data_IF_249545194999
#
_entry.id   IF_249545194999
#
_cell.length_a   1.000
_cell.length_b   1.000
_cell.length_c   1.000
_cell.angle_alpha   90.00
_cell.angle_beta   90.00
_cell.angle_gamma   90.00
#
_symmetry.space_group_name_H-M   'P 1'
#
loop_
_entity.id
_entity.type
_entity.pdbx_description
1 polymer ?
#
# COMPACT_ATOMS: atom_id res chain seq x y z
N UNK A 1 0.63 -3.44 2.47
CA UNK A 1 -0.77 -3.51 1.55
C UNK A 1 -1.38 -4.86 1.92
N UNK A 2 -2.31 -5.05 0.73
CA UNK A 2 -2.84 -6.22 1.31
C UNK A 2 -4.20 -6.53 0.47
N UNK A 3 -4.58 -8.01 0.24
CA UNK A 3 -5.71 -8.27 -0.72
C UNK A 3 -6.74 -8.20 -0.32
N UNK A 4 -8.25 -7.75 -0.46
CA UNK A 4 -9.44 -7.89 0.48
C UNK A 4 -10.56 -7.64 -0.59
N UNK A 5 -11.16 -8.47 -0.41
CA UNK A 5 -12.70 -8.82 -1.50
C UNK A 5 -11.79 -9.17 -2.70
N UNK A 6 -11.02 -9.64 -3.08
CA UNK A 6 -9.98 -9.99 -4.38
C UNK A 6 -9.22 -8.51 -5.31
N UNK A 7 -9.02 -7.54 -4.02
CA UNK A 7 -8.98 -6.10 -4.46
C UNK A 7 -7.71 -5.71 -3.57
N UNK A 8 -6.88 -4.81 -4.38
CA UNK A 8 -5.37 -4.36 -3.81
C UNK A 8 -6.13 -3.08 -2.63
N UNK A 9 -4.96 -3.23 -1.62
CA UNK A 9 -5.70 -2.32 -0.01
C UNK A 9 -4.26 -1.79 0.26
N UNK A 10 -4.24 -0.35 0.46
CA UNK A 10 -3.04 0.23 0.78
C UNK A 10 -3.41 0.76 1.68
N UNK A 11 -3.06 0.55 3.19
CA UNK A 11 -3.31 1.78 4.66
C UNK A 11 -2.47 1.86 5.06
N UNK A 12 -2.34 3.75 5.22
CA UNK A 12 -0.90 4.12 5.73
C UNK A 12 -1.12 5.01 6.84
N UNK A 13 -0.46 5.59 8.39
CA UNK A 13 -0.39 6.56 8.82
C UNK A 13 0.90 7.31 9.13
N UNK A 14 0.83 8.43 9.55
CA UNK A 14 1.95 9.27 10.03
C UNK A 14 2.35 8.92 11.65
N UNK A 15 1.28 9.33 12.18
CA UNK A 15 0.65 8.76 13.49
C UNK A 15 -0.14 8.97 14.45
N UNK A 16 -1.40 9.92 13.61
CA UNK A 16 -2.44 10.13 13.71
C UNK A 16 -3.28 9.45 13.86
N UNK A 17 -3.89 9.52 12.31
CA UNK A 17 -5.31 9.12 11.34
C UNK A 17 -4.43 8.03 10.66
N UNK A 18 -5.57 7.10 10.46
CA UNK A 18 -5.15 5.87 9.14
C UNK A 18 -5.32 6.69 7.59
N UNK A 19 -5.22 6.63 6.59
CA UNK A 19 -5.60 6.64 5.33
C UNK A 19 -5.12 5.74 4.74
N UNK A 20 -6.15 5.13 4.04
CA UNK A 20 -6.35 4.13 3.09
C UNK A 20 -6.73 4.78 1.39
N UNK A 21 -5.91 4.05 0.67
CA UNK A 21 -6.68 3.98 -1.22
C UNK A 21 -6.64 2.53 -1.38
N UNK A 22 -7.49 2.14 -2.68
CA UNK A 22 -7.43 0.81 -2.98
C UNK A 22 -7.62 0.99 -4.34
N UNK A 23 -6.83 -0.17 -4.85
CA UNK A 23 -7.54 -0.35 -6.51
C UNK A 23 -7.97 -1.52 -7.13
N UNK A 24 -9.00 -1.59 -8.01
CA UNK A 24 -9.75 -2.86 -8.31
C UNK A 24 -10.13 -2.67 -9.94
N UNK A 25 -9.56 -4.22 -10.62
CA UNK A 25 -9.97 -4.89 -11.58
C UNK A 25 -11.31 -5.74 -11.84
N UNK A 26 -11.45 -5.74 -13.27
CA UNK A 26 -12.63 -6.74 -13.03
C UNK A 26 -12.33 -8.01 -12.70
N UNK A 27 -13.13 -9.16 -12.29
CA UNK A 27 -12.47 -10.60 -12.05
C UNK A 27 -11.80 -9.95 -10.69
N UNK A 28 -10.86 -9.34 -10.13
CA UNK A 28 -9.94 -9.06 -8.98
C UNK A 28 -8.76 -9.82 -9.49
N UNK A 29 -7.63 -9.84 -8.45
CA UNK A 29 -6.48 -10.16 -8.05
C UNK A 29 -6.51 -11.58 -8.12
N UNK A 30 -7.35 -12.22 -7.22
CA UNK A 30 -7.04 -13.84 -6.91
C UNK A 30 -7.38 -14.87 -7.94
N UNK A 31 -7.52 -13.76 -9.37
CA UNK A 31 -7.52 -15.35 -10.44
C UNK A 31 -6.53 -16.33 -11.23
N UNK A 32 -5.60 -16.61 -10.13
CA UNK A 32 -4.01 -17.60 -10.45
C UNK A 32 -3.21 -16.95 -11.55
N UNK A 33 -3.55 -15.51 -11.59
CA UNK A 33 -2.43 -14.59 -13.22
C UNK A 33 -1.16 -14.03 -12.21
N UNK A 34 -0.42 -13.47 -12.60
CA UNK A 34 0.35 -12.25 -12.24
C UNK A 34 -0.17 -11.38 -12.47
N UNK A 35 -0.52 -10.26 -11.08
CA UNK A 35 -0.73 -8.78 -11.51
C UNK A 35 0.68 -8.10 -11.43
N UNK A 36 0.45 -6.72 -11.36
CA UNK A 36 1.89 -5.91 -11.22
C UNK A 36 1.09 -5.07 -10.19
N UNK A 37 1.67 -4.68 -9.15
CA UNK A 37 1.42 -3.81 -8.31
C UNK A 37 2.25 -2.83 -8.00
N UNK A 38 1.99 -1.06 -8.37
CA UNK A 38 2.66 0.30 -8.04
C UNK A 38 1.84 1.38 -6.78
N UNK A 39 2.92 1.45 -5.77
CA UNK A 39 2.44 2.76 -4.90
C UNK A 39 3.56 3.61 -5.09
N UNK A 40 3.12 4.70 -5.14
CA UNK A 40 3.92 5.53 -5.49
C UNK A 40 3.33 7.01 -4.21
N UNK A 41 4.47 7.01 -3.45
CA UNK A 41 4.28 7.65 -2.20
C UNK A 41 4.75 9.60 -2.56
N UNK A 42 4.13 10.90 -2.88
CA UNK A 42 4.60 12.17 -2.64
C UNK A 42 3.55 12.85 -2.71
N UNK A 43 4.82 14.00 -1.62
CA UNK A 43 3.83 15.11 -1.18
C UNK A 43 2.67 14.80 -0.43
N UNK A 44 2.80 13.47 0.60
CA UNK A 44 1.77 13.19 0.99
C UNK A 44 0.46 12.31 0.74
N UNK A 45 0.57 12.10 -0.82
CA UNK A 45 -0.44 11.89 -1.78
C UNK A 45 0.10 10.05 -1.94
N UNK A 46 -0.23 9.21 -1.31
CA UNK A 46 -0.35 7.90 -1.96
C UNK A 46 -1.69 7.20 -3.14
N UNK A 47 -0.64 7.46 -4.68
CA UNK A 47 -1.23 6.71 -5.34
C UNK A 47 -1.21 4.95 -5.29
N UNK A 48 -1.78 4.22 -5.58
CA UNK A 48 -1.59 2.95 -5.77
C UNK A 48 -2.53 2.50 -7.45
N UNK A 49 -1.62 1.89 -8.06
CA UNK A 49 -2.44 1.24 -9.18
C UNK A 49 -1.57 -0.25 -9.74
N UNK A 50 -2.83 -0.76 -10.28
CA UNK A 50 -2.90 -2.28 -10.80
C UNK A 50 -2.40 -2.60 -12.00
N UNK A 51 -2.04 -3.25 -12.57
CA UNK A 51 -1.69 -3.70 -14.35
C UNK A 51 -1.96 -2.85 -15.16
N UNK A 52 -0.67 -1.99 -15.30
CA UNK A 52 -0.45 -1.70 -16.46
C UNK A 52 -1.12 -0.61 -16.75
N UNK A 53 -1.88 0.26 -15.78
CA UNK A 53 -3.02 0.99 -15.57
C UNK A 53 -2.55 2.87 -15.94
N UNK A 54 -3.81 3.55 -16.85
CA UNK A 54 -3.37 4.78 -17.42
C UNK A 54 -3.96 5.47 -15.75
N UNK A 55 -3.23 5.73 -15.23
CA UNK A 55 -2.79 6.11 -13.79
C UNK A 55 -3.42 7.31 -14.12
N UNK A 56 -3.67 8.48 -14.71
CA UNK A 56 -4.07 9.76 -14.94
C UNK A 56 -5.89 9.44 -15.10
N UNK A 57 -6.03 8.68 -16.04
CA UNK A 57 -7.38 8.53 -16.18
C UNK A 57 -7.84 8.03 -15.53
N UNK A 58 -7.71 6.70 -14.63
CA UNK A 58 -8.32 6.20 -13.47
C UNK A 58 -7.80 7.35 -12.38
N UNK A 59 -7.22 8.11 -11.84
CA UNK A 59 -7.73 8.47 -10.71
C UNK A 59 -8.63 9.61 -11.16
N UNK A 60 -8.81 10.36 -12.70
CA UNK A 60 -9.56 11.38 -12.33
C UNK A 60 -10.99 11.04 -13.07
N UNK A 61 -11.11 10.24 -13.78
CA UNK A 61 -12.07 9.38 -14.13
C UNK A 61 -12.92 8.52 -14.17
N UNK A 62 -11.98 7.54 -12.94
CA UNK A 62 -12.10 6.25 -12.60
C UNK A 62 -13.74 5.55 -12.08
N UNK A 63 -14.42 6.66 -11.25
CA UNK A 63 -15.52 6.84 -11.00
C UNK A 63 -17.14 6.71 -11.93
N UNK A 64 -16.32 7.29 -12.65
CA UNK A 64 -17.55 7.63 -14.01
C UNK A 64 -17.32 6.77 -15.25
N UNK A 65 -16.04 6.14 -15.39
CA UNK A 65 -15.92 5.19 -16.65
C UNK A 65 -16.16 3.99 -16.12
N UNK A 66 -16.17 3.32 -14.88
CA UNK A 66 -16.00 2.17 -13.81
C UNK A 66 -14.20 1.76 -14.06
N UNK A 67 -13.47 2.38 -14.01
CA UNK A 67 -12.26 2.45 -14.25
C UNK A 67 -11.14 2.43 -12.94
N UNK A 68 -10.89 1.77 -12.30
CA UNK A 68 -10.78 1.72 -10.97
C UNK A 68 -8.96 1.46 -10.79
N UNK A 69 -8.68 0.92 -11.59
CA UNK A 69 -6.84 0.19 -11.43
C UNK A 69 -5.96 0.97 -11.06
N UNK A 70 -6.56 2.32 -10.96
CA UNK A 70 -5.51 3.32 -9.96
C UNK A 70 -6.18 4.07 -9.06
N UNK A 71 -6.08 4.51 -7.90
CA UNK A 71 -7.04 5.35 -7.11
C UNK A 71 -5.26 6.26 -6.74
N UNK A 72 -5.85 7.59 -5.96
CA UNK A 72 -5.17 8.30 -5.10
C UNK A 72 -5.84 9.00 -3.90
N UNK A 73 -4.84 9.08 -2.89
CA UNK A 73 -5.32 9.76 -1.82
C UNK A 73 -4.17 10.21 -0.86
N UNK A 74 -4.66 11.84 -0.75
CA UNK A 74 -3.77 12.90 -0.15
C UNK A 74 -4.05 12.89 1.27
N UNK A 75 -3.01 12.75 2.16
CA UNK A 75 -3.27 12.84 3.59
C UNK A 75 -3.23 13.69 3.81
N UNK A 76 -4.41 14.20 4.71
CA UNK A 76 -4.35 15.33 5.82
C UNK A 76 -3.94 15.36 6.88
N UNK A 77 -2.70 15.98 7.08
CA UNK A 77 -2.21 16.69 8.66
C UNK A 77 -3.41 17.38 9.52
N UNK A 78 -3.18 17.05 10.66
CA UNK A 78 -3.57 17.97 11.60
C UNK A 78 -3.18 19.35 11.03
N UNK A 79 -4.05 20.17 12.30
CA UNK A 79 -4.28 21.66 11.76
C UNK A 79 -3.21 22.48 12.33
N UNK A 80 -3.16 21.63 13.44
CA UNK A 80 -1.76 22.30 14.36
C UNK A 80 0.03 21.97 13.65
N UNK A 81 -0.02 20.77 12.29
CA UNK A 81 0.98 20.53 11.82
C UNK A 81 1.08 21.89 10.88
N UNK A 82 0.69 23.12 10.63
CA UNK A 82 1.01 24.38 10.48
C UNK A 82 1.74 24.73 10.88
N UNK A 83 2.09 24.90 12.33
CA UNK A 83 3.08 25.70 13.34
C UNK A 83 4.27 24.52 12.99
N UNK A 84 5.57 24.98 12.45
CA UNK A 84 6.78 24.25 12.74
C UNK A 84 7.42 24.28 14.39
N UNK A 85 6.57 25.05 15.29
CA UNK A 85 7.18 25.23 16.43
C UNK A 85 6.79 23.92 17.17
N UNK A 86 5.47 23.94 16.64
CA UNK A 86 4.40 22.45 17.00
C UNK A 86 5.40 21.21 17.09
N UNK A 87 4.73 20.48 17.81
CA UNK A 87 5.28 18.98 17.91
C UNK A 87 4.06 18.08 17.27
N UNK A 88 4.38 17.29 16.01
CA UNK A 88 3.30 16.66 15.16
C UNK A 88 3.91 16.03 14.23
N UNK A 89 3.58 14.55 14.00
CA UNK A 89 3.36 13.92 12.71
C UNK A 89 3.64 14.54 11.90
N UNK A 90 4.57 13.95 10.30
CA UNK A 90 4.59 14.72 9.47
C UNK A 90 5.33 13.56 8.31
N UNK A 91 5.82 12.90 8.77
CA UNK A 91 6.91 11.73 8.18
C UNK A 91 6.48 10.58 8.43
N UNK A 92 6.48 9.14 7.48
CA UNK A 92 6.65 8.40 8.06
C UNK A 92 7.48 7.76 8.92
N UNK A 93 7.57 7.02 9.78
CA UNK A 93 8.63 7.19 10.57
C UNK A 93 8.88 5.78 10.40
N UNK A 94 9.84 5.06 9.79
CA UNK A 94 10.24 3.35 9.63
C UNK A 94 11.02 2.37 10.65
N UNK A 95 10.56 2.50 12.03
CA UNK A 95 11.13 1.71 13.38
C UNK A 95 10.64 0.04 13.22
N UNK A 96 10.36 -0.43 12.34
CA UNK A 96 10.31 -2.09 11.62
C UNK A 96 10.74 -2.29 10.75
N UNK A 97 10.95 -4.20 10.68
CA UNK A 97 11.19 -4.90 9.20
C UNK A 97 10.21 -4.57 8.49
N UNK A 98 10.57 -4.72 7.03
CA UNK A 98 9.40 -5.14 5.84
C UNK A 98 9.02 -6.29 6.12
N UNK A 99 7.91 -6.74 6.19
CA UNK A 99 7.16 -8.02 5.93
C UNK A 99 6.43 -8.36 4.60
N UNK A 100 6.38 -9.30 4.45
CA UNK A 100 6.03 -9.76 3.24
C UNK A 100 6.19 -11.19 2.93
N UNK A 101 4.69 -11.32 2.39
CA UNK A 101 4.06 -12.86 2.57
C UNK A 101 3.04 -12.98 3.99
N UNK A 102 3.32 -12.35 4.82
CA UNK A 102 2.68 -12.72 6.14
C UNK A 102 2.80 -11.90 7.68
N UNK A 103 2.12 -11.84 8.50
CA UNK A 103 2.93 -11.30 9.64
C UNK A 103 2.70 -12.26 10.94
N UNK A 104 4.06 -12.27 11.50
CA UNK A 104 3.85 -13.79 12.37
C UNK A 104 2.83 -13.36 13.84
N UNK A 105 2.60 -14.36 14.00
CA UNK A 105 1.70 -14.51 15.24
C UNK A 105 2.44 -13.60 16.55
N UNK A 106 2.51 -12.79 16.39
CA UNK A 106 2.98 -11.10 17.75
C UNK A 106 1.18 -11.22 18.40
N UNK A 107 1.08 -10.94 19.51
CA UNK A 107 0.16 -10.82 20.57
C UNK A 107 0.09 -8.79 20.10
N UNK A 108 0.61 -8.64 19.08
CA UNK A 108 0.64 -6.72 18.51
C UNK A 108 -0.81 -6.77 17.86
N UNK A 109 -1.50 -5.87 17.86
CA UNK A 109 -2.67 -5.58 17.45
C UNK A 109 -2.15 -5.07 15.78
N UNK A 110 -2.29 -5.71 14.93
CA UNK A 110 -1.94 -5.38 13.36
C UNK A 110 -3.08 -4.94 12.92
N UNK A 111 -3.13 -3.26 12.23
CA UNK A 111 -4.21 -2.59 11.53
C UNK A 111 -5.00 -2.72 10.10
N UNK A 112 -4.26 -4.06 9.43
CA UNK A 112 -4.90 -4.54 8.81
C UNK A 112 -5.37 -6.40 9.29
N UNK A 113 -6.18 -6.22 7.58
CA UNK A 113 -7.19 -7.49 8.46
C UNK A 113 -6.66 -8.47 7.85
N UNK A 114 -5.97 -9.47 6.66
CA UNK A 114 -5.03 -10.42 6.29
C UNK A 114 -3.79 -10.44 7.06
N UNK A 115 -3.74 -11.40 7.18
CA UNK A 115 -2.15 -11.55 8.25
C UNK A 115 -1.67 -12.60 7.20
N UNK A 116 -2.07 -13.49 6.36
CA UNK A 116 -1.64 -14.61 6.09
C UNK A 116 -1.29 -14.23 4.39
N UNK A 117 -0.87 -14.52 3.47
CA UNK A 117 -1.23 -14.44 1.95
C UNK A 117 -0.42 -16.13 1.49
N UNK A 118 -1.32 -16.49 0.41
CA UNK A 118 -1.41 -17.45 -0.13
C UNK A 118 -0.98 -17.22 -1.60
N UNK A 119 0.20 -17.75 -2.35
CA UNK A 119 0.10 -17.42 -3.92
C UNK A 119 1.56 -16.74 -3.89
N UNK A 120 2.02 -16.03 -4.80
CA UNK A 120 3.82 -15.87 -5.62
C UNK A 120 3.93 -14.73 -5.37
N UNK A 121 5.27 -14.25 -4.63
CA UNK A 121 5.77 -12.67 -5.03
C UNK A 121 6.99 -12.96 -5.71
N UNK A 122 7.29 -11.73 -6.84
CA UNK A 122 8.27 -11.60 -7.36
C UNK A 122 8.88 -10.52 -8.03
N UNK A 123 9.80 -10.18 -8.45
CA UNK A 123 10.15 -8.93 -8.96
C UNK A 123 10.05 -7.95 -8.15
N UNK A 124 9.89 -7.63 -6.65
CA UNK A 124 9.77 -6.59 -5.67
C UNK A 124 10.91 -5.44 -5.85
N UNK A 125 10.96 -4.18 -5.78
CA UNK A 125 11.14 -3.31 -6.17
C UNK A 125 10.66 -1.82 -5.15
N UNK A 126 12.04 -1.16 -4.01
CA UNK A 126 11.26 -0.28 -3.29
C UNK A 126 12.47 1.04 -3.65
N UNK A 127 12.24 1.87 -4.29
CA UNK A 127 12.90 3.30 -4.80
C UNK A 127 13.47 2.77 -5.93
N UNK A 128 12.98 1.64 -6.74
CA UNK A 128 13.35 1.68 -8.31
C UNK A 128 14.42 0.61 -7.78
N UNK A 129 14.99 -0.02 -6.33
CA UNK A 129 16.12 -0.80 -6.49
C UNK A 129 15.42 -2.29 -6.23
N UNK A 130 15.71 -3.25 -6.99
CA UNK A 130 15.57 -4.73 -6.50
C UNK A 130 15.59 -4.96 -5.40
N UNK A 131 14.97 -5.70 -4.62
CA UNK A 131 14.86 -6.46 -3.28
C UNK A 131 15.18 -7.90 -3.70
N UNK A 132 16.42 -8.68 -3.33
CA UNK A 132 16.92 -10.01 -3.43
C UNK A 132 15.83 -10.80 -1.99
N UNK A 133 14.50 -11.27 -2.97
CA UNK A 133 13.73 -11.94 -1.71
C UNK A 133 14.66 -13.30 -1.12
N UNK A 134 15.35 -13.52 -1.46
CA UNK A 134 16.59 -14.86 -0.67
C UNK A 134 16.94 -14.03 0.00
N UNK A 135 17.25 -12.74 0.31
CA UNK A 135 18.13 -12.04 1.54
C UNK A 135 17.49 -11.17 2.73
N UNK A 136 16.40 -12.60 3.12
CA UNK A 136 15.49 -12.37 4.48
C UNK A 136 16.94 -12.08 6.05
N UNK A 137 16.04 -10.87 6.69
CA UNK A 137 16.39 -11.04 8.00
C UNK A 137 16.26 -12.27 8.64
N UNK A 138 14.78 -12.74 8.66
CA UNK A 138 14.11 -13.63 9.47
C UNK A 138 12.97 -14.49 8.50
N UNK A 139 13.37 -15.56 8.62
CA UNK A 139 12.13 -15.96 7.31
C UNK A 139 10.78 -16.79 8.29
N UNK A 140 9.81 -16.77 8.93
CA UNK A 140 8.86 -17.23 9.98
C UNK A 140 7.72 -18.15 9.45
N UNK A 141 8.04 -18.79 8.13
CA UNK A 141 7.23 -19.89 7.26
C UNK A 141 6.43 -19.57 6.34
#
# INVERSE_FOLDING_TARGET
MEITDSQLVVSFSLGANVSQVSASIPGGLSDGQWHEAELTYLNRTATLSVDHCDIGVAVKYGDELGYKCASAITHVLEPRCADLMQTCYRFLDLTGPLQIGGLPALPSAFQISNKDFVGCIMDLYIDHQMVDLNTFVADNG
#
